data_IF_810638132449
#
_entry.id   IF_810638132449
#
_cell.length_a   1.000
_cell.length_b   1.000
_cell.length_c   1.000
_cell.angle_alpha   90.00
_cell.angle_beta   90.00
_cell.angle_gamma   90.00
#
_symmetry.space_group_name_H-M   'P 1'
#
loop_
_entity.id
_entity.type
_entity.pdbx_description
1 polymer ?
#
# COMPACT_ATOMS: atom_id res chain seq x y z
N UNK A 1 -7.52 -0.27 28.30
CA UNK A 1 -6.09 -0.14 27.96
C UNK A 1 -5.24 -1.67 27.90
N UNK A 2 -5.68 -2.74 28.73
CA UNK A 2 -4.92 -3.92 28.34
C UNK A 2 -5.27 -4.86 27.55
N UNK A 3 -6.81 -5.00 27.37
CA UNK A 3 -7.81 -5.37 26.46
C UNK A 3 -6.87 -5.09 25.01
N UNK A 4 -7.13 -3.82 24.81
CA UNK A 4 -6.07 -3.26 23.20
C UNK A 4 -5.15 -3.73 23.12
N UNK A 5 -4.36 -3.54 24.16
CA UNK A 5 -2.67 -4.08 24.24
C UNK A 5 -2.83 -5.70 23.67
N UNK A 6 -3.44 -6.45 24.28
CA UNK A 6 -3.71 -7.75 23.61
C UNK A 6 -4.08 -8.02 22.31
N UNK A 7 -5.51 -7.43 22.22
CA UNK A 7 -6.37 -7.36 20.85
C UNK A 7 -5.26 -7.47 19.86
N UNK A 8 -4.62 -5.80 19.50
CA UNK A 8 -3.32 -5.18 18.66
C UNK A 8 -2.14 -6.95 18.63
N UNK A 9 -1.84 -6.51 19.41
CA UNK A 9 -0.53 -7.93 19.97
C UNK A 9 -0.89 -9.03 19.06
N UNK A 10 -2.06 -9.60 19.96
CA UNK A 10 -2.54 -10.82 19.15
C UNK A 10 -2.50 -11.01 17.92
N UNK A 11 -3.69 -10.14 16.93
CA UNK A 11 -3.37 -9.77 15.94
C UNK A 11 -2.34 -9.70 14.72
N UNK A 12 -1.38 -8.92 15.10
CA UNK A 12 -0.15 -8.02 14.93
C UNK A 12 0.63 -9.45 14.88
N UNK A 13 0.69 -10.60 16.00
CA UNK A 13 1.34 -11.47 15.81
C UNK A 13 0.80 -12.90 14.96
N UNK A 14 -0.11 -12.86 14.71
CA UNK A 14 -1.38 -13.36 13.48
C UNK A 14 -0.71 -13.50 12.26
N UNK A 15 -0.49 -11.92 11.78
CA UNK A 15 -0.57 -11.76 10.40
C UNK A 15 0.34 -11.15 9.92
N UNK A 16 1.42 -9.94 10.80
CA UNK A 16 2.32 -9.64 10.35
C UNK A 16 3.59 -10.23 9.88
N UNK A 17 4.49 -10.22 9.26
CA UNK A 17 6.22 -11.16 9.61
C UNK A 17 6.97 -10.31 10.13
N UNK A 18 6.64 -8.62 10.27
CA UNK A 18 7.22 -8.00 11.39
C UNK A 18 6.71 -7.41 11.93
N UNK A 19 6.61 -7.01 13.09
CA UNK A 19 6.20 -6.30 14.00
C UNK A 19 7.26 -4.97 14.50
N UNK A 20 6.73 -3.60 14.69
CA UNK A 20 7.32 -2.85 15.33
C UNK A 20 6.14 -2.18 16.14
N UNK A 21 7.17 -2.13 17.35
CA UNK A 21 6.73 -2.06 18.67
C UNK A 21 7.31 -0.39 18.80
N UNK A 22 6.00 0.47 18.90
CA UNK A 22 6.87 2.28 19.44
C UNK A 22 5.62 2.84 20.10
N UNK A 23 6.06 3.96 21.07
CA UNK A 23 5.20 4.63 21.47
C UNK A 23 3.85 5.04 20.79
N UNK A 24 3.00 4.95 21.43
CA UNK A 24 1.78 6.14 20.99
C UNK A 24 1.25 7.31 22.37
N UNK A 25 0.48 7.41 23.08
CA UNK A 25 0.44 8.05 24.25
C UNK A 25 0.53 7.15 25.40
N UNK A 26 1.56 7.24 26.16
CA UNK A 26 2.06 6.47 27.08
C UNK A 26 1.47 7.24 28.25
N UNK A 27 1.14 8.17 28.56
CA UNK A 27 0.67 8.80 29.60
C UNK A 27 1.67 9.06 31.15
N UNK A 28 1.01 8.44 32.10
CA UNK A 28 1.53 8.24 33.23
C UNK A 28 2.48 6.94 33.48
N UNK A 29 2.18 5.90 32.12
CA UNK A 29 2.25 4.73 32.49
C UNK A 29 4.14 4.65 31.61
N UNK A 30 5.01 3.70 32.37
CA UNK A 30 6.27 3.35 31.61
C UNK A 30 6.29 2.93 30.03
N UNK A 31 6.67 3.75 29.20
CA UNK A 31 6.63 3.02 28.10
C UNK A 31 7.09 1.57 27.69
N UNK A 32 8.22 1.24 28.38
CA UNK A 32 8.90 0.12 28.54
C UNK A 32 7.94 -1.33 28.86
N UNK A 33 7.32 -1.10 29.67
CA UNK A 33 6.17 -1.83 30.42
C UNK A 33 4.96 -1.69 29.11
N UNK A 34 4.56 -0.83 28.75
CA UNK A 34 4.01 -1.04 27.60
C UNK A 34 4.45 -2.16 26.01
N UNK A 35 5.14 -1.71 25.67
CA UNK A 35 5.72 -2.21 24.92
C UNK A 35 5.92 -3.57 25.16
N UNK A 36 6.71 -4.05 26.20
CA UNK A 36 6.99 -5.28 27.02
C UNK A 36 5.33 -5.88 26.85
N UNK A 37 4.59 -5.62 27.32
CA UNK A 37 2.86 -6.04 27.46
C UNK A 37 2.76 -6.43 25.71
N UNK A 38 2.83 -5.19 24.76
CA UNK A 38 2.50 -5.46 23.77
C UNK A 38 3.52 -6.80 22.89
N UNK A 39 4.22 -6.79 23.02
CA UNK A 39 5.42 -7.87 22.54
C UNK A 39 5.30 -9.25 22.99
N UNK A 40 5.01 -9.69 24.02
CA UNK A 40 4.66 -10.66 24.92
C UNK A 40 3.15 -11.46 24.02
N UNK A 41 2.19 -10.57 23.83
CA UNK A 41 1.25 -10.94 23.20
C UNK A 41 1.48 -11.26 21.60
N UNK A 42 2.49 -11.17 20.90
CA UNK A 42 2.81 -11.07 19.40
C UNK A 42 3.71 -12.03 19.85
N UNK A 43 4.20 -12.26 20.64
CA UNK A 43 5.29 -13.93 20.50
C UNK A 43 4.13 -14.56 20.93
N UNK A 44 2.95 -14.61 21.84
CA UNK A 44 2.22 -15.86 22.01
C UNK A 44 1.71 -16.00 20.94
N UNK A 45 1.43 -15.88 19.60
CA UNK A 45 0.90 -16.11 18.34
C UNK A 45 2.11 -16.69 17.27
N UNK A 46 4.04 -16.63 18.00
CA UNK A 46 4.74 -16.73 17.20
C UNK A 46 5.31 -15.75 16.46
N UNK A 47 4.66 -14.42 16.43
CA UNK A 47 4.62 -13.53 15.68
C UNK A 47 6.30 -12.79 16.15
N UNK A 48 7.18 -12.07 15.22
CA UNK A 48 8.47 -11.20 14.87
C UNK A 48 7.96 -10.01 15.67
N UNK A 49 9.02 -9.47 16.40
CA UNK A 49 8.76 -8.17 16.69
C UNK A 49 9.72 -7.61 16.98
N UNK A 50 9.94 -6.15 17.09
CA UNK A 50 10.91 -5.50 17.55
C UNK A 50 10.47 -4.19 18.59
N UNK A 51 10.78 -3.75 19.37
CA UNK A 51 10.70 -2.55 20.32
C UNK A 51 11.51 -1.29 19.85
N UNK A 52 11.50 -0.36 19.47
CA UNK A 52 12.13 0.74 18.78
C UNK A 52 10.79 2.27 19.15
N UNK A 53 11.16 2.42 20.69
CA UNK A 53 10.68 3.88 21.51
C UNK A 53 10.36 4.78 20.54
N UNK A 54 11.38 5.42 19.53
CA UNK A 54 10.83 6.83 19.24
C UNK A 54 10.21 6.25 17.97
N UNK A 55 9.20 6.88 17.49
CA UNK A 55 8.03 6.70 16.20
C UNK A 55 8.33 6.87 14.98
N UNK A 56 9.23 7.72 15.03
CA UNK A 56 9.95 8.35 14.02
C UNK A 56 10.96 7.25 13.31
N UNK A 57 11.52 7.21 14.27
CA UNK A 57 12.86 5.92 13.86
C UNK A 57 11.88 4.64 14.16
N UNK A 58 11.50 3.77 14.32
CA UNK A 58 10.39 3.03 14.28
C UNK A 58 9.75 2.53 12.32
N UNK A 59 8.97 3.84 12.19
CA UNK A 59 8.49 4.03 10.84
C UNK A 59 9.81 3.97 9.93
N UNK A 60 10.99 5.00 9.93
CA UNK A 60 11.94 5.01 9.39
C UNK A 60 12.68 3.36 9.22
N UNK A 61 12.85 2.88 10.40
CA UNK A 61 13.19 1.50 10.58
C UNK A 61 12.62 0.29 9.17
N UNK A 62 11.49 0.36 10.04
CA UNK A 62 10.28 -0.23 9.10
C UNK A 62 10.72 -0.52 7.71
N UNK A 63 10.49 0.88 7.06
CA UNK A 63 10.56 1.11 5.66
C UNK A 63 12.00 0.90 5.01
N UNK A 64 13.27 0.61 5.29
CA UNK A 64 14.63 0.63 5.37
C UNK A 64 14.51 -1.29 5.27
N UNK A 65 13.98 -1.65 6.21
CA UNK A 65 14.10 -2.85 6.24
C UNK A 65 13.36 -4.19 5.63
N UNK A 66 12.16 -3.66 5.66
CA UNK A 66 10.95 -4.41 4.53
C UNK A 66 11.14 -4.38 3.32
N UNK A 67 11.72 -3.54 2.33
CA UNK A 67 12.21 -3.39 0.86
C UNK A 67 10.58 -3.53 -0.34
N UNK A 68 10.95 -3.21 -0.83
CA UNK A 68 10.01 -2.76 -1.80
C UNK A 68 8.70 -3.36 -2.17
N UNK A 69 8.61 -5.04 -2.04
CA UNK A 69 7.61 -5.72 -2.36
C UNK A 69 6.70 -5.77 -0.95
N UNK A 70 7.14 -4.85 0.26
CA UNK A 70 6.23 -4.83 1.14
C UNK A 70 5.31 -3.86 1.65
N UNK A 71 4.16 -4.02 2.20
CA UNK A 71 2.81 -3.47 2.93
C UNK A 71 3.52 -3.32 4.61
N UNK A 72 3.42 -2.18 4.72
CA UNK A 72 3.86 -1.13 5.89
C UNK A 72 2.50 -0.62 6.13
N UNK A 73 1.47 -1.68 7.48
CA UNK A 73 0.59 -0.78 8.20
C UNK A 73 0.66 0.28 9.36
N UNK A 74 0.62 1.50 9.39
CA UNK A 74 1.05 1.97 10.36
C UNK A 74 -0.28 2.34 11.16
N UNK A 75 -0.49 2.39 12.91
CA UNK A 75 -1.13 2.22 13.45
C UNK A 75 -0.83 3.06 14.44
N UNK A 76 -2.39 3.71 15.34
CA UNK A 76 -2.12 4.67 16.40
C UNK A 76 -2.36 6.30 16.18
N UNK A 77 -0.96 7.25 16.36
CA UNK A 77 -1.47 8.13 15.99
C UNK A 77 -2.28 8.87 14.93
N UNK A 78 -1.90 8.42 13.37
CA UNK A 78 -2.39 9.39 12.26
C UNK A 78 -1.94 10.31 12.16
N UNK A 79 -2.84 11.00 12.29
CA UNK A 79 -3.21 13.15 11.80
C UNK A 79 -2.81 13.67 13.07
N UNK A 80 -2.37 12.96 14.61
CA UNK A 80 -2.45 13.62 15.82
C UNK A 80 -0.72 14.55 15.65
N UNK A 81 -1.16 15.70 15.87
CA UNK A 81 0.29 16.77 15.85
C UNK A 81 0.79 16.91 17.37
N UNK A 82 0.01 15.60 17.78
CA UNK A 82 0.88 15.83 19.42
C UNK A 82 1.06 14.73 20.39
N UNK A 83 1.87 14.17 21.34
CA UNK A 83 2.21 12.78 22.35
C UNK A 83 2.07 13.29 23.13
N UNK A 84 1.40 12.32 24.12
CA UNK A 84 1.29 12.54 25.45
C UNK A 84 2.17 12.08 26.22
N UNK A 85 3.29 12.28 27.18
CA UNK A 85 4.20 12.09 28.05
C UNK A 85 3.83 12.05 29.38
N UNK A 86 3.54 11.71 30.27
CA UNK A 86 3.43 11.82 31.67
C UNK A 86 1.67 12.75 31.59
N UNK A 87 1.45 13.94 32.44
CA UNK A 87 0.26 14.82 32.24
C UNK A 87 0.33 15.86 30.94
N UNK A 88 1.51 15.79 29.83
CA UNK A 88 1.58 16.69 29.73
C UNK A 88 1.66 16.58 28.00
N UNK A 89 0.78 17.04 26.93
CA UNK A 89 1.30 17.31 25.70
C UNK A 89 2.04 17.95 25.30
N UNK A 90 3.54 16.83 24.18
CA UNK A 90 4.27 17.62 23.55
C UNK A 90 4.21 17.70 21.80
N UNK A 91 4.04 18.25 20.96
CA UNK A 91 4.20 18.70 20.13
C UNK A 91 5.16 17.08 19.02
N UNK A 92 4.41 16.94 18.32
CA UNK A 92 5.22 15.64 17.53
C UNK A 92 4.26 15.77 15.98
N UNK A 93 5.53 15.00 14.67
CA UNK A 93 4.89 15.47 13.30
C UNK A 93 3.89 13.63 13.76
N UNK A 94 3.21 14.18 12.18
CA UNK A 94 2.05 13.24 12.63
C UNK A 94 2.83 11.62 11.65
N UNK A 95 2.02 10.85 11.30
CA UNK A 95 2.42 9.62 11.10
C UNK A 95 2.78 9.77 9.78
N UNK A 96 1.43 10.49 8.45
CA UNK A 96 2.16 10.60 7.25
C UNK A 96 3.34 11.82 7.26
N UNK A 97 3.50 12.78 8.18
CA UNK A 97 4.88 13.62 7.97
C UNK A 97 6.38 12.73 8.38
N UNK A 98 6.18 11.84 9.68
CA UNK A 98 6.70 10.94 9.24
C UNK A 98 7.56 9.72 8.21
N UNK A 99 6.20 9.26 7.90
CA UNK A 99 6.70 8.04 6.88
C UNK A 99 6.93 9.07 5.63
N UNK A 100 6.46 10.00 4.64
CA UNK A 100 7.02 11.13 3.66
C UNK A 100 8.15 11.33 3.90
N UNK A 101 8.81 11.78 5.41
CA UNK A 101 10.40 12.13 5.45
C UNK A 101 11.21 10.47 5.32
N UNK A 102 10.78 9.30 5.98
CA UNK A 102 12.13 8.01 5.53
C UNK A 102 11.28 7.95 4.19
N UNK A 103 10.59 7.63 3.78
CA UNK A 103 10.27 7.48 2.26
C UNK A 103 11.35 8.37 1.49
N UNK A 104 11.69 9.72 1.68
CA UNK A 104 12.15 10.38 0.94
C UNK A 104 13.84 10.37 1.33
N UNK A 105 14.17 9.92 2.63
CA UNK A 105 15.38 9.44 2.87
C UNK A 105 15.95 7.81 2.34
N UNK A 106 15.22 7.14 2.29
CA UNK A 106 14.83 6.00 1.43
C UNK A 106 15.11 5.90 0.23
N UNK A 107 14.69 6.87 -0.39
CA UNK A 107 14.59 6.99 -1.88
C UNK A 107 16.01 7.66 -2.49
N UNK A 108 16.37 8.64 -1.58
CA UNK A 108 17.61 9.41 -2.03
C UNK A 108 18.84 8.60 -1.60
N UNK A 109 18.65 7.54 -0.43
CA UNK A 109 19.98 6.40 -0.03
C UNK A 109 19.63 5.33 -1.46
N UNK A 110 18.88 4.92 -1.81
CA UNK A 110 18.31 3.98 -2.89
C UNK A 110 18.69 4.25 -4.45
N UNK A 111 19.24 5.82 -4.87
CA UNK A 111 19.25 6.60 -5.88
C UNK A 111 17.77 6.30 -6.51
N UNK A 112 16.68 6.39 -5.74
CA UNK A 112 15.58 6.96 -6.39
C UNK A 112 14.77 8.44 -6.32
N UNK A 113 14.52 8.76 -7.57
CA UNK A 113 14.15 10.45 -7.47
C UNK A 113 12.87 10.13 -6.55
N UNK A 114 12.50 10.80 -5.73
CA UNK A 114 11.22 10.64 -4.77
C UNK A 114 10.17 11.58 -5.36
N UNK A 115 10.85 13.17 -5.72
CA UNK A 115 10.50 14.15 -5.67
C UNK A 115 9.22 13.91 -6.74
N UNK A 116 9.75 13.42 -7.69
CA UNK A 116 9.34 13.45 -9.48
C UNK A 116 7.70 12.66 -9.73
N UNK A 117 8.03 11.10 -8.45
CA UNK A 117 7.20 10.07 -8.42
C UNK A 117 5.98 10.68 -7.46
N UNK A 118 6.31 11.18 -6.06
CA UNK A 118 5.38 11.26 -5.90
C UNK A 118 4.58 12.40 -6.40
N UNK A 119 5.26 13.58 -6.62
CA UNK A 119 4.02 14.60 -7.76
C UNK A 119 3.41 13.60 -8.97
N UNK A 120 4.39 13.07 -10.09
CA UNK A 120 3.38 12.22 -10.36
C UNK A 120 1.98 11.82 -10.14
N UNK A 121 1.96 10.90 -8.67
CA UNK A 121 0.82 10.15 -7.67
C UNK A 121 -0.21 11.80 -7.29
N UNK A 122 0.82 12.33 -7.06
CA UNK A 122 -0.37 13.80 -6.46
C UNK A 122 -1.30 14.13 -7.56
N UNK A 123 -0.67 14.47 -9.05
CA UNK A 123 -1.28 15.36 -9.89
C UNK A 123 -2.24 14.18 -10.65
N UNK A 124 -2.03 13.05 -10.50
CA UNK A 124 -2.53 11.76 -10.88
C UNK A 124 -3.94 11.38 -10.46
N UNK A 125 -4.09 11.39 -9.09
CA UNK A 125 -5.31 11.27 -7.92
C UNK A 125 -6.69 11.79 -8.35
N UNK A 126 -6.13 13.03 -8.72
CA UNK A 126 -7.49 13.80 -9.07
C UNK A 126 -7.84 13.64 -10.17
N UNK A 127 -6.98 13.33 -10.91
CA UNK A 127 -7.73 12.33 -12.64
C UNK A 127 -8.41 11.22 -12.37
N UNK A 128 -8.01 10.83 -11.39
CA UNK A 128 -8.07 8.88 -11.39
C UNK A 128 -10.02 9.05 -10.43
N UNK A 129 -9.62 9.77 -9.48
CA UNK A 129 -10.79 9.91 -8.89
C UNK A 129 -12.18 10.82 -9.54
N UNK A 130 -12.07 11.14 -10.61
CA UNK A 130 -12.55 12.16 -11.98
C UNK A 130 -13.25 10.96 -12.65
N UNK A 131 -12.92 9.63 -12.68
CA UNK A 131 -12.82 8.10 -13.19
C UNK A 131 -13.85 7.61 -12.14
N UNK A 132 -14.33 7.91 -11.10
CA UNK A 132 -15.11 6.73 -10.02
C UNK A 132 -16.46 6.81 -10.75
N UNK A 133 -17.14 5.75 -10.50
CA UNK A 133 -18.56 5.72 -11.34
C UNK A 133 -18.63 5.73 -12.31
N UNK A 134 -17.35 6.42 -13.28
CA UNK A 134 -17.92 6.48 -14.97
C UNK A 134 -17.62 5.27 -15.99
N UNK A 135 -18.23 5.04 -16.77
CA UNK A 135 -18.41 4.38 -17.09
C UNK A 135 -16.87 4.35 -18.60
N UNK A 136 -16.47 3.58 -18.98
CA UNK A 136 -15.15 3.53 -19.54
C UNK A 136 -15.12 2.40 -20.73
N UNK A 137 -15.07 3.01 -22.14
CA UNK A 137 -15.00 1.90 -23.07
C UNK A 137 -13.99 1.88 -23.53
N UNK A 138 -13.57 0.79 -23.52
CA UNK A 138 -11.94 0.17 -24.44
C UNK A 138 -12.10 -0.34 -25.73
N UNK A 139 -12.02 -0.21 -26.64
CA UNK A 139 -11.85 -0.92 -27.42
C UNK A 139 -10.59 -1.33 -28.02
N UNK A 140 -10.27 -3.08 -28.24
CA UNK A 140 -9.05 -3.38 -28.53
C UNK A 140 -8.81 -3.72 -29.91
N UNK A 141 -7.85 -3.38 -30.81
CA UNK A 141 -7.40 -3.70 -32.17
C UNK A 141 -7.11 -5.10 -32.03
N UNK A 142 -7.30 -5.83 -33.11
CA UNK A 142 -6.66 -6.97 -33.67
C UNK A 142 -5.47 -7.30 -33.24
N UNK A 143 -3.95 -6.01 -33.47
CA UNK A 143 -2.96 -6.74 -33.56
C UNK A 143 -2.31 -6.16 -31.92
N UNK A 144 -3.30 -5.78 -30.97
CA UNK A 144 -2.98 -5.64 -29.12
C UNK A 144 -3.20 -7.28 -29.07
N UNK A 145 -4.01 -7.96 -29.32
CA UNK A 145 -4.21 -9.18 -28.98
C UNK A 145 -3.68 -10.46 -29.22
N UNK A 146 -2.69 -10.26 -30.32
CA UNK A 146 -0.69 -10.93 -31.27
C UNK A 146 0.01 -10.64 -30.00
N UNK A 147 0.52 -9.34 -29.19
CA UNK A 147 1.19 -9.09 -28.78
C UNK A 147 1.08 -9.54 -26.57
N UNK A 148 1.25 -10.77 -26.71
CA UNK A 148 1.71 -10.85 -25.09
C UNK A 148 2.29 -10.05 -24.15
N UNK A 149 3.21 -9.38 -24.25
CA UNK A 149 3.68 -8.26 -23.61
C UNK A 149 2.84 -6.75 -23.42
N UNK A 150 2.54 -6.35 -24.64
CA UNK A 150 1.44 -5.60 -24.45
C UNK A 150 -0.05 -5.60 -24.01
N UNK A 151 -0.81 -7.00 -24.08
CA UNK A 151 -1.38 -7.53 -23.92
C UNK A 151 -1.48 -7.45 -22.10
N UNK A 152 -0.54 -8.01 -21.74
CA UNK A 152 -0.24 -7.55 -20.14
C UNK A 152 -0.62 -6.46 -19.22
N UNK A 153 0.39 -5.64 -20.01
CA UNK A 153 0.77 -4.45 -19.31
C UNK A 153 -0.88 -3.73 -19.70
N UNK A 154 -1.82 -3.62 -20.78
CA UNK A 154 -2.82 -3.46 -20.89
C UNK A 154 -3.91 -3.99 -19.84
N UNK A 155 -3.59 -5.40 -19.31
CA UNK A 155 -4.65 -6.28 -18.19
C UNK A 155 -4.59 -5.47 -17.07
N UNK A 156 -3.31 -4.91 -16.62
CA UNK A 156 -2.80 -4.46 -15.46
C UNK A 156 -3.07 -3.20 -15.25
N UNK A 157 -3.36 -2.21 -16.69
CA UNK A 157 -4.17 -0.55 -16.54
C UNK A 157 -5.25 -0.88 -16.21
N UNK A 158 -5.75 -1.76 -16.74
CA UNK A 158 -7.63 -2.14 -16.58
C UNK A 158 -7.92 -2.34 -15.28
N UNK A 159 -6.95 -3.37 -14.83
CA UNK A 159 -7.35 -3.72 -13.57
C UNK A 159 -7.50 -2.52 -12.28
N UNK A 160 -6.09 -1.56 -12.33
CA UNK A 160 -5.62 -0.45 -12.04
C UNK A 160 -6.99 0.60 -11.97
N UNK A 161 -7.72 0.69 -13.46
CA UNK A 161 -9.09 1.60 -13.27
C UNK A 161 -9.85 0.99 -12.79
N UNK A 162 -10.15 -0.55 -12.87
CA UNK A 162 -11.44 -1.16 -11.88
C UNK A 162 -10.65 -0.82 -10.26
N UNK A 163 -9.95 -0.83 -10.11
CA UNK A 163 -9.21 -0.68 -8.70
C UNK A 163 -9.72 0.68 -8.15
N UNK A 164 -9.25 1.61 -9.33
CA UNK A 164 -10.01 3.68 -8.87
C UNK A 164 -11.66 3.56 -9.03
N UNK A 165 -12.28 2.71 -8.85
CA UNK A 165 -13.84 2.83 -8.97
C UNK A 165 -14.05 2.86 -10.61
N UNK A 166 -13.65 2.60 -11.73
CA UNK A 166 -14.39 2.91 -13.02
C UNK A 166 -14.87 1.57 -13.31
N UNK A 167 -16.17 1.70 -13.96
CA UNK A 167 -16.82 0.65 -14.53
C UNK A 167 -15.98 0.19 -16.01
N UNK A 168 -15.19 -0.50 -16.23
CA UNK A 168 -14.87 -0.67 -17.52
C UNK A 168 -15.82 -2.11 -18.30
N UNK A 169 -15.58 -1.48 -19.71
CA UNK A 169 -16.16 -2.45 -20.57
C UNK A 169 -14.93 -2.37 -21.48
N UNK A 170 -14.79 -3.85 -22.00
CA UNK A 170 -13.68 -4.03 -22.83
C UNK A 170 -14.57 -4.46 -24.28
N UNK A 171 -14.34 -3.94 -25.49
CA UNK A 171 -14.66 -4.14 -26.67
C UNK A 171 -13.63 -4.70 -27.39
N UNK A 172 -13.56 -5.99 -28.00
CA UNK A 172 -12.45 -6.31 -28.53
C UNK A 172 -12.78 -7.05 -29.89
N UNK A 173 -12.61 -7.09 -31.48
CA UNK A 173 -12.65 -7.44 -32.68
C UNK A 173 -12.06 -8.84 -32.70
N UNK A 174 -12.90 -9.62 -32.80
CA UNK A 174 -12.80 -11.11 -33.56
C UNK A 174 -12.41 -11.47 -34.96
N UNK A 175 -12.12 -10.48 -35.56
CA UNK A 175 -11.92 -10.92 -37.27
C UNK A 175 -10.95 -11.64 -37.72
N UNK A 176 -9.64 -11.71 -36.78
CA UNK A 176 -8.31 -12.76 -37.46
C UNK A 176 -8.70 -14.14 -36.89
N UNK A 177 -9.68 -14.17 -35.74
CA UNK A 177 -10.12 -15.88 -35.42
C UNK A 177 -11.40 -16.48 -35.99
N UNK A 178 -12.14 -15.02 -36.67
CA UNK A 178 -13.25 -15.32 -37.47
C UNK A 178 -12.72 -15.48 -39.08
N UNK A 179 -11.85 -15.43 -39.12
CA UNK A 179 -11.06 -15.50 -40.38
C UNK A 179 -10.59 -16.57 -40.66
N UNK A 180 -9.86 -16.83 -39.87
CA UNK A 180 -9.25 -18.24 -39.53
C UNK A 180 -9.73 -19.59 -39.10
N UNK A 181 -11.42 -18.95 -38.50
CA UNK A 181 -12.40 -20.38 -38.44
C UNK A 181 -12.95 -20.09 -40.02
N UNK A 182 -13.33 -19.34 -40.22
CA UNK A 182 -13.83 -19.46 -41.77
C UNK A 182 -13.24 -20.08 -42.56
N UNK A 183 -11.47 -19.82 -42.82
CA UNK A 183 -10.75 -20.54 -43.77
C UNK A 183 -10.87 -22.25 -43.66
N UNK A 184 -10.77 -22.36 -42.34
CA UNK A 184 -10.87 -24.04 -41.64
C UNK A 184 -11.94 -24.54 -42.17
N UNK A 185 -13.11 -23.98 -42.51
CA UNK A 185 -14.13 -24.27 -42.99
C UNK A 185 -14.63 -24.33 -44.17
N UNK A 186 -13.51 -23.67 -45.17
CA UNK A 186 -13.72 -23.56 -46.77
C UNK A 186 -14.56 -22.32 -46.90
N UNK A 187 -15.20 -21.54 -46.08
CA UNK A 187 -15.77 -20.10 -46.13
C UNK A 187 -15.36 -18.99 -46.51
N UNK A 188 -15.98 -17.94 -47.38
CA UNK A 188 -15.01 -16.82 -47.88
C UNK A 188 -16.12 -15.90 -47.04
N UNK A 189 -15.38 -15.10 -45.87
CA UNK A 189 -15.96 -13.62 -45.30
C UNK A 189 -16.33 -12.40 -46.82
N UNK A 190 -17.68 -12.55 -46.88
CA UNK A 190 -18.61 -11.60 -47.66
C UNK A 190 -17.61 -9.81 -46.73
#
# INVERSE_FOLDING_TARGET
>A
ALIRRKDLGEIAGMYADMTYITEEDPGEEPLEKISKEVASFVESQNGKHKIIDDRGVAISTAINEMGADSVILITGKGNETRQKRGVEYIPCPTDVEYTIKALKEYDKKNGLDSDEKIKSVQDILPQLHKLHNKKVVIKLGGSCLDDETLMKNLLEDIALLTMVGAKIVVVHGGGKEISKTLDKMNLKSE
#
